data_IF_592674653860
#
_entry.id   IF_592674653860
#
_cell.length_a   1.000
_cell.length_b   1.000
_cell.length_c   1.000
_cell.angle_alpha   90.00
_cell.angle_beta   90.00
_cell.angle_gamma   90.00
#
_symmetry.space_group_name_H-M   'P 1'
#
loop_
_entity.id
_entity.type
_entity.pdbx_description
1 polymer ?
#
# COMPACT_ATOMS: atom_id res chain seq x y z
N UNK A 1 5.80 0.78 4.17
CA UNK A 1 4.53 0.88 2.94
C UNK A 1 4.00 2.68 3.04
N UNK A 2 3.57 2.99 2.39
CA UNK A 2 2.76 4.17 2.58
C UNK A 2 1.50 4.44 1.43
N UNK A 3 0.61 4.96 1.73
CA UNK A 3 -0.64 4.94 1.32
C UNK A 3 -0.95 6.58 1.42
N UNK A 4 -1.79 6.40 0.18
CA UNK A 4 -2.64 7.77 -0.15
C UNK A 4 -1.70 9.07 -0.54
N UNK A 5 -2.70 10.46 -0.96
CA UNK A 5 -1.51 11.59 -2.05
C UNK A 5 -0.68 12.12 -0.47
N UNK A 6 -0.97 11.97 0.76
CA UNK A 6 0.14 12.20 2.05
C UNK A 6 1.38 11.21 2.37
N UNK A 7 1.52 10.48 1.52
CA UNK A 7 2.64 9.25 1.91
C UNK A 7 2.72 8.84 3.32
N UNK A 8 1.04 8.57 3.67
CA UNK A 8 1.49 8.11 5.43
C UNK A 8 2.41 7.25 5.37
N UNK A 9 3.16 7.25 6.42
CA UNK A 9 4.04 5.74 6.83
C UNK A 9 2.76 4.43 7.02
N UNK A 10 2.44 3.29 6.74
CA UNK A 10 1.62 2.13 6.99
C UNK A 10 2.26 1.41 7.79
N UNK A 11 3.06 0.59 7.12
CA UNK A 11 3.61 -0.03 8.31
C UNK A 11 4.92 -0.79 7.64
N UNK A 12 5.76 -1.29 8.73
CA UNK A 12 6.74 -2.01 8.21
C UNK A 12 6.83 -3.71 8.51
N UNK A 13 7.15 -4.32 7.52
CA UNK A 13 7.54 -5.87 7.17
C UNK A 13 8.01 -6.54 6.87
N UNK A 14 8.62 -7.57 7.46
CA UNK A 14 9.74 -7.78 7.59
C UNK A 14 9.21 -9.45 6.37
N UNK A 15 7.77 -9.80 6.19
CA UNK A 15 7.80 -10.42 4.94
C UNK A 15 7.41 -9.55 3.21
N UNK A 16 7.42 -10.26 2.40
CA UNK A 16 7.24 -9.53 1.43
C UNK A 16 5.46 -8.92 0.54
N UNK A 17 4.84 -9.60 2.00
CA UNK A 17 3.89 -9.47 2.08
C UNK A 17 2.98 -8.76 2.94
N UNK A 18 1.82 -7.49 2.78
CA UNK A 18 1.01 -6.54 3.63
C UNK A 18 -0.49 -6.65 3.56
N UNK A 19 -1.29 -6.83 4.35
CA UNK A 19 -2.94 -6.17 3.93
C UNK A 19 -2.86 -5.55 4.15
N UNK A 20 -3.61 -4.39 3.23
CA UNK A 20 -3.79 -2.71 3.51
C UNK A 20 -5.59 -3.12 3.99
N UNK A 21 -5.92 -2.69 4.92
CA UNK A 21 -7.47 -3.10 5.32
C UNK A 21 -8.10 -1.53 6.08
N UNK A 22 -9.18 -1.07 6.15
CA UNK A 22 -9.85 0.08 6.31
C UNK A 22 -10.10 0.93 5.11
N UNK A 23 -10.01 0.37 3.79
CA UNK A 23 -9.99 1.38 2.78
C UNK A 23 -11.59 1.44 2.18
N UNK A 24 -12.20 2.76 1.83
CA UNK A 24 -13.33 2.94 1.46
C UNK A 24 -13.17 2.08 0.11
N UNK A 25 -14.25 1.76 -0.39
CA UNK A 25 -14.75 0.40 -1.52
C UNK A 25 -14.14 1.43 -2.69
N UNK A 26 -14.48 0.47 -4.03
CA UNK A 26 -14.19 1.48 -5.34
C UNK A 26 -13.32 2.35 -5.33
N UNK A 27 -12.04 2.56 -4.51
CA UNK A 27 -10.70 3.35 -4.44
C UNK A 27 -9.72 3.14 -4.93
N UNK A 28 -9.09 3.93 -5.32
CA UNK A 28 -7.65 3.78 -6.14
C UNK A 28 -6.50 4.03 -4.86
N UNK A 29 -5.74 2.92 -5.00
CA UNK A 29 -4.64 3.21 -4.48
C UNK A 29 -3.20 3.28 -5.14
N UNK A 30 -2.44 4.42 -4.78
CA UNK A 30 -1.23 4.26 -4.95
C UNK A 30 -0.05 3.83 -3.65
N UNK A 31 0.68 2.35 -3.87
CA UNK A 31 1.29 1.64 -2.39
C UNK A 31 2.70 1.86 -3.23
N UNK A 32 3.76 3.05 -2.60
CA UNK A 32 5.05 2.84 -2.30
C UNK A 32 5.35 2.00 -1.48
N UNK A 33 6.63 0.96 -1.55
CA UNK A 33 7.37 -0.01 -1.06
C UNK A 33 8.82 0.57 -1.10
N UNK A 34 9.93 0.81 -0.39
CA UNK A 34 11.17 0.69 0.02
C UNK A 34 11.29 -0.62 0.76
N UNK A 35 12.74 -1.30 0.23
CA UNK A 35 13.56 -1.99 1.07
C UNK A 35 14.15 -1.59 2.15
N UNK A 36 14.63 -1.86 3.26
CA UNK A 36 15.81 -1.29 4.40
C UNK A 36 16.56 -2.35 4.63
N UNK A 37 17.68 -1.96 4.61
CA UNK A 37 18.71 -3.05 5.39
C UNK A 37 19.83 -2.03 6.01
N UNK A 38 20.71 -2.70 6.45
CA UNK A 38 21.99 -1.90 7.25
C UNK A 38 23.08 -1.50 6.30
N UNK A 39 22.60 -1.27 4.81
CA UNK A 39 23.29 -0.54 4.23
C UNK A 39 22.56 0.92 3.49
N UNK A 40 21.35 0.97 3.90
CA UNK A 40 20.45 1.95 3.85
C UNK A 40 18.89 1.29 3.20
N UNK A 41 18.61 2.70 2.25
CA UNK A 41 17.02 1.92 1.82
C UNK A 41 17.41 2.16 0.02
N UNK A 42 16.44 1.28 -0.37
CA UNK A 42 16.56 0.87 -1.59
C UNK A 42 15.81 1.80 -2.78
N UNK A 43 15.55 2.14 -4.00
CA UNK A 43 14.74 2.71 -4.87
C UNK A 43 13.41 2.41 -4.23
N UNK A 44 12.46 3.19 -4.40
CA UNK A 44 10.93 2.90 -3.99
C UNK A 44 10.16 2.27 -5.49
N UNK A 45 9.65 1.06 -4.92
CA UNK A 45 8.96 0.61 -6.25
C UNK A 45 7.26 1.35 -5.96
N UNK A 46 6.48 1.80 -6.94
CA UNK A 46 5.17 1.81 -6.99
C UNK A 46 4.06 0.43 -7.38
N UNK A 47 3.43 0.57 -6.81
CA UNK A 47 2.09 -0.78 -7.02
C UNK A 47 0.84 0.11 -7.05
N UNK A 48 0.27 0.43 -9.11
CA UNK A 48 -1.07 1.29 -8.50
C UNK A 48 -2.28 -0.07 -8.02
N UNK A 49 -3.37 -0.29 -7.89
CA UNK A 49 -4.35 -0.84 -7.37
C UNK A 49 -5.50 -0.13 -6.98
N UNK A 50 -6.37 -1.03 -6.89
CA UNK A 50 -7.88 -0.54 -6.79
C UNK A 50 -8.41 -1.53 -5.66
N UNK A 51 -9.37 -0.81 -4.81
CA UNK A 51 -10.00 -1.93 -3.67
C UNK A 51 -11.43 -2.09 -4.64
N UNK A 52 -11.92 -3.09 -4.09
CA UNK A 52 -13.45 -3.91 -4.86
C UNK A 52 -14.39 -2.71 -4.74
N UNK A 53 -15.33 -2.40 -5.68
CA UNK A 53 -16.56 -1.78 -5.04
C UNK A 53 -17.41 -2.68 -4.00
N UNK A 54 -18.21 -1.87 -3.20
CA UNK A 54 -19.25 -2.35 -2.33
C UNK A 54 -19.87 -3.36 -3.39
N UNK A 55 -20.20 -4.33 -3.27
CA UNK A 55 -21.30 -5.49 -3.90
C UNK A 55 -22.52 -4.51 -3.35
N UNK A 56 -23.02 -3.88 -3.52
CA UNK A 56 -24.31 -3.68 -3.64
C UNK A 56 -25.32 -4.89 -4.46
N UNK A 57 -25.40 -6.39 -3.43
CA UNK A 57 -26.69 -7.41 -3.65
C UNK A 57 -27.37 -6.73 -4.39
N UNK A 58 -27.55 -7.46 -6.02
CA UNK A 58 -29.14 -7.55 -6.50
C UNK A 58 -29.71 -8.58 -5.73
#
# INVERSE_FOLDING_TARGET
MYRGAGKTFYEEVTEPTSTLTGIAPDTPLTVNVTAVNEAGESPMSEISTRTQPETSGS
#
